data_IF_224448585888
#
_entry.id   IF_224448585888
#
_cell.length_a   1.000
_cell.length_b   1.000
_cell.length_c   1.000
_cell.angle_alpha   90.00
_cell.angle_beta   90.00
_cell.angle_gamma   90.00
#
_symmetry.space_group_name_H-M   'P 1'
#
loop_
_entity.id
_entity.type
_entity.pdbx_description
1 polymer ?
#
# COMPACT_ATOMS: atom_id res chain seq x y z
N UNK A 1 21.79 24.28 19.42
CA UNK A 1 20.90 23.69 18.45
C UNK A 1 19.83 23.06 18.41
N UNK A 2 17.77 23.78 18.07
CA UNK A 2 17.38 23.41 18.30
C UNK A 2 17.05 21.82 17.93
N UNK A 3 16.48 20.76 18.57
CA UNK A 3 16.72 19.63 18.73
C UNK A 3 15.71 19.20 16.96
N UNK A 4 14.80 19.63 17.26
CA UNK A 4 14.01 19.78 16.15
C UNK A 4 14.88 19.46 14.58
N UNK A 5 15.36 21.03 14.57
CA UNK A 5 15.77 21.42 13.46
C UNK A 5 17.08 20.57 12.86
N UNK A 6 17.68 19.88 13.67
CA UNK A 6 18.87 18.47 14.14
C UNK A 6 18.15 17.44 12.99
N UNK A 7 16.88 17.17 14.19
CA UNK A 7 16.51 16.03 13.72
C UNK A 7 15.77 15.82 12.52
N UNK A 8 15.32 17.06 12.01
CA UNK A 8 14.16 17.08 10.87
C UNK A 8 15.84 17.24 9.47
N UNK A 9 17.10 18.11 10.11
CA UNK A 9 18.01 17.85 8.78
C UNK A 9 18.67 16.58 8.94
N UNK A 10 18.16 15.66 9.99
CA UNK A 10 18.81 14.17 10.30
C UNK A 10 17.84 13.56 9.22
N UNK A 11 16.89 13.41 9.34
CA UNK A 11 15.70 12.89 8.75
C UNK A 11 15.98 12.92 6.96
N UNK A 12 15.86 14.22 7.04
CA UNK A 12 16.14 14.61 5.12
C UNK A 12 17.37 13.95 4.68
N UNK A 13 18.75 13.64 5.80
CA UNK A 13 20.24 13.58 5.18
C UNK A 13 19.67 11.96 5.12
N UNK A 14 19.38 11.31 6.05
CA UNK A 14 18.77 10.21 5.98
C UNK A 14 17.61 9.70 4.84
N UNK A 15 16.78 10.30 4.25
CA UNK A 15 16.62 9.88 3.04
C UNK A 15 17.52 9.82 1.74
N UNK A 16 18.43 10.95 1.66
CA UNK A 16 19.38 11.04 0.89
C UNK A 16 20.76 9.95 1.05
N UNK A 17 20.72 9.32 1.76
CA UNK A 17 22.06 8.75 2.06
C UNK A 17 21.80 7.67 0.66
N UNK A 18 21.10 6.59 0.66
CA UNK A 18 21.40 5.73 -0.30
C UNK A 18 20.72 5.61 -1.42
N UNK A 19 21.44 5.26 -2.57
CA UNK A 19 20.42 4.97 -4.16
C UNK A 19 19.98 6.84 -4.04
N UNK A 20 20.68 7.49 -4.09
CA UNK A 20 20.27 9.33 -4.11
C UNK A 20 19.47 9.42 -5.30
N UNK A 21 20.18 9.30 -6.52
CA UNK A 21 19.88 9.20 -8.06
C UNK A 21 18.12 8.46 -8.55
N UNK A 22 18.10 7.24 -7.90
CA UNK A 22 16.83 6.67 -7.23
C UNK A 22 15.74 7.22 -6.61
N UNK A 23 16.09 8.20 -5.50
CA UNK A 23 15.08 8.60 -4.07
C UNK A 23 14.50 10.07 -4.85
N UNK A 24 15.75 10.66 -6.04
CA UNK A 24 15.06 11.92 -6.21
C UNK A 24 14.60 11.84 -7.74
N UNK A 25 14.55 10.43 -8.60
CA UNK A 25 13.69 10.21 -9.35
C UNK A 25 12.58 10.21 -9.07
N UNK A 26 12.34 9.02 -7.94
CA UNK A 26 11.16 8.75 -6.85
C UNK A 26 10.06 10.47 -6.47
N UNK A 27 11.20 10.92 -6.04
CA UNK A 27 10.71 12.28 -5.78
C UNK A 27 9.69 13.35 -7.11
N UNK A 28 10.46 13.06 -8.25
CA UNK A 28 10.40 13.79 -9.23
C UNK A 28 8.81 12.96 -9.81
N UNK A 29 8.91 12.05 -9.89
CA UNK A 29 7.57 10.97 -10.55
C UNK A 29 6.12 11.42 -9.55
N UNK A 30 6.19 11.57 -8.06
CA UNK A 30 5.72 12.20 -6.82
C UNK A 30 5.36 13.48 -7.30
N UNK A 31 6.07 14.68 -7.90
CA UNK A 31 5.23 15.62 -7.99
C UNK A 31 4.90 15.55 -9.56
N UNK A 32 5.15 14.50 -10.55
CA UNK A 32 4.34 14.64 -11.72
C UNK A 32 3.61 13.97 -11.24
N UNK A 33 3.43 13.10 -10.53
CA UNK A 33 1.96 12.36 -10.46
C UNK A 33 1.02 13.10 -9.46
N UNK A 34 1.72 13.88 -8.25
CA UNK A 34 0.48 15.20 -7.87
C UNK A 34 0.23 16.26 -8.73
N UNK A 35 0.97 16.85 -9.89
CA UNK A 35 0.43 17.25 -10.57
C UNK A 35 -0.90 16.75 -11.71
N UNK A 36 -0.67 16.03 -12.00
CA UNK A 36 -1.60 14.83 -12.99
C UNK A 36 -3.05 14.63 -11.75
N UNK A 37 -2.71 14.61 -10.94
CA UNK A 37 -3.97 14.44 -9.97
C UNK A 37 -4.64 15.69 -9.31
N UNK A 38 -3.97 16.62 -8.72
CA UNK A 38 -3.77 18.15 -9.54
C UNK A 38 -5.31 18.20 -10.25
N UNK A 39 -4.63 18.38 -11.65
CA UNK A 39 -5.28 18.87 -12.88
C UNK A 39 -6.75 17.88 -13.10
N UNK A 40 -6.54 16.53 -12.64
CA UNK A 40 -7.63 15.77 -12.59
C UNK A 40 -9.27 15.97 -11.62
N UNK A 41 -8.56 16.70 -10.16
CA UNK A 41 -9.46 16.93 -9.39
C UNK A 41 -9.64 18.83 -9.93
N UNK A 42 -8.95 19.45 -10.37
CA UNK A 42 -8.80 20.82 -11.13
C UNK A 42 -10.26 20.84 -11.98
N UNK A 43 -10.24 19.44 -12.95
CA UNK A 43 -11.25 19.39 -13.83
C UNK A 43 -12.55 18.77 -13.61
N UNK A 44 -12.49 18.32 -12.48
CA UNK A 44 -13.80 18.05 -11.63
C UNK A 44 -14.30 19.13 -10.76
N UNK A 45 -13.58 20.04 -10.26
CA UNK A 45 -14.24 21.15 -9.91
C UNK A 45 -14.92 22.30 -11.10
N UNK A 46 -14.07 22.46 -12.32
CA UNK A 46 -14.52 22.93 -13.27
C UNK A 46 -15.92 22.41 -14.08
N UNK A 47 -15.94 20.94 -14.06
CA UNK A 47 -17.28 20.31 -14.50
C UNK A 47 -18.01 20.63 -13.38
N UNK A 48 -18.13 20.02 -12.26
CA UNK A 48 -18.96 20.63 -11.16
C UNK A 48 -19.68 21.93 -11.17
N UNK A 49 -18.37 23.14 -11.52
CA UNK A 49 -19.29 24.61 -11.22
C UNK A 49 -19.72 24.64 -12.72
N UNK A 50 -19.49 23.94 -13.92
CA UNK A 50 -20.55 24.53 -14.72
C UNK A 50 -21.54 23.34 -14.62
N UNK A 51 -21.99 22.85 -13.87
CA UNK A 51 -23.22 21.93 -13.45
C UNK A 51 -23.28 20.64 -14.70
N UNK A 52 -22.08 20.64 -14.96
CA UNK A 52 -21.91 19.40 -16.54
C UNK A 52 -22.33 17.72 -15.25
N UNK A 53 -21.95 18.02 -13.72
CA UNK A 53 -22.28 16.39 -12.84
C UNK A 53 -23.17 16.90 -12.18
N UNK A 54 -23.88 15.64 -11.65
CA UNK A 54 -24.60 15.53 -10.16
C UNK A 54 -23.93 16.52 -8.79
N UNK A 55 -22.84 16.51 -8.92
CA UNK A 55 -22.01 17.03 -7.72
C UNK A 55 -21.86 18.31 -7.96
N UNK A 56 -22.40 19.10 -6.93
CA UNK A 56 -21.75 20.30 -6.57
C UNK A 56 -20.23 20.45 -6.18
N UNK A 57 -19.94 21.64 -6.22
CA UNK A 57 -18.26 22.00 -5.91
C UNK A 57 -17.91 21.51 -4.45
N UNK A 58 -18.77 22.09 -3.58
CA UNK A 58 -18.90 21.72 -1.77
C UNK A 58 -18.54 20.45 -2.00
N UNK A 59 -19.42 19.56 -2.23
CA UNK A 59 -19.41 17.91 -2.47
C UNK A 59 -18.01 16.97 -2.76
N UNK A 60 -17.81 18.06 -4.05
CA UNK A 60 -16.34 17.17 -4.56
C UNK A 60 -15.04 17.84 -3.66
N UNK A 61 -14.97 19.06 -2.82
CA UNK A 61 -14.24 19.51 -1.97
C UNK A 61 -13.85 18.64 -0.70
N UNK A 62 -15.19 18.77 -0.35
CA UNK A 62 -15.52 17.10 0.95
C UNK A 62 -15.34 16.16 0.79
N UNK A 63 -15.21 15.44 -0.59
CA UNK A 63 -14.77 14.03 -1.28
C UNK A 63 -13.47 14.31 -0.94
N UNK A 64 -12.61 15.55 -1.66
CA UNK A 64 -11.35 15.53 -1.75
C UNK A 64 -10.62 15.46 -0.31
N UNK A 65 -11.47 16.32 0.78
CA UNK A 65 -10.75 16.35 1.60
C UNK A 65 -10.93 15.00 3.15
N UNK A 66 -11.89 14.40 2.80
CA UNK A 66 -12.30 13.01 2.95
C UNK A 66 -11.22 12.23 2.68
N UNK A 67 -11.11 12.16 1.08
CA UNK A 67 -10.06 10.88 1.00
C UNK A 67 -8.75 11.57 1.26
N UNK A 68 -8.67 12.88 1.72
CA UNK A 68 -7.10 12.97 1.71
C UNK A 68 -6.66 12.57 3.51
N UNK A 69 -7.54 12.37 3.98
CA UNK A 69 -7.81 12.02 5.63
C UNK A 69 -7.76 10.72 5.27
N UNK A 70 -8.55 9.89 5.02
CA UNK A 70 -8.45 8.63 4.53
C UNK A 70 -7.15 7.69 3.88
N UNK A 71 -6.62 8.43 3.00
CA UNK A 71 -4.87 8.21 2.56
C UNK A 71 -4.22 8.35 3.93
N UNK A 72 -4.01 9.04 4.67
CA UNK A 72 -3.04 9.32 5.57
C UNK A 72 -3.61 8.40 6.55
N UNK A 73 -4.41 8.11 7.42
CA UNK A 73 -5.02 7.06 8.55
C UNK A 73 -4.81 5.69 7.62
N UNK A 74 -5.14 5.29 6.92
CA UNK A 74 -4.88 3.98 6.17
C UNK A 74 -3.31 3.71 5.65
N UNK A 75 -2.62 4.84 5.31
CA UNK A 75 -1.20 4.62 5.40
C UNK A 75 -0.51 3.99 6.44
N UNK A 76 -1.13 4.18 7.29
CA UNK A 76 -0.34 3.79 8.80
C UNK A 76 -1.10 2.20 9.48
N UNK A 77 -2.02 1.67 8.99
CA UNK A 77 -2.80 0.36 9.21
C UNK A 77 -2.89 -0.49 8.08
N UNK A 78 -2.67 -0.18 7.01
CA UNK A 78 -3.32 -0.90 5.70
C UNK A 78 -2.34 -0.32 4.76
N UNK A 79 -1.80 -1.47 4.24
CA UNK A 79 -2.05 -3.21 4.39
C UNK A 79 -1.27 -3.54 5.45
N UNK A 80 -0.42 -2.90 5.74
CA UNK A 80 0.50 -3.73 7.53
C UNK A 80 0.64 -2.07 7.98
N UNK A 81 0.43 -2.30 9.34
CA UNK A 81 0.67 -1.69 10.51
C UNK A 81 2.26 -0.69 10.39
N UNK A 82 2.38 0.22 10.28
CA UNK A 82 3.35 1.00 10.30
C UNK A 82 3.43 1.13 12.05
N UNK A 83 4.52 1.24 12.10
CA UNK A 83 4.87 1.51 14.00
C UNK A 83 5.17 3.11 14.15
N UNK A 84 4.47 3.26 14.97
CA UNK A 84 5.00 4.75 15.67
C UNK A 84 6.58 4.85 15.76
N UNK A 85 7.36 6.29 15.17
CA UNK A 85 8.78 6.29 15.03
C UNK A 85 9.17 7.01 16.14
N UNK A 86 9.88 6.02 17.30
CA UNK A 86 10.08 6.55 18.71
C UNK A 86 11.75 7.08 17.97
N UNK A 87 11.71 8.31 17.71
CA UNK A 87 13.11 9.02 17.29
C UNK A 87 13.94 9.51 18.97
N UNK A 88 13.33 9.60 19.74
CA UNK A 88 14.24 10.06 21.16
C UNK A 88 13.40 8.33 21.89
N UNK A 89 14.35 7.59 22.27
CA UNK A 89 14.10 7.15 23.46
C UNK A 89 13.65 7.19 24.30
N UNK A 90 12.91 7.38 25.36
CA UNK A 90 12.45 7.40 26.58
C UNK A 90 13.49 7.80 27.75
N UNK A 91 14.67 7.14 28.02
CA UNK A 91 15.53 7.03 28.31
C UNK A 91 16.42 7.76 28.60
N UNK A 92 16.40 8.78 27.26
CA UNK A 92 17.03 10.11 27.52
C UNK A 92 16.44 11.17 28.44
N UNK A 93 17.51 12.12 28.68
CA UNK A 93 16.95 12.68 29.52
C UNK A 93 16.46 14.33 28.82
N UNK A 94 15.17 14.27 27.96
CA UNK A 94 14.64 15.13 26.87
C UNK A 94 13.26 15.28 27.80
N UNK A 95 12.58 16.42 28.20
CA UNK A 95 11.61 16.71 28.69
C UNK A 95 10.85 15.96 27.92
N UNK A 96 9.15 15.95 28.33
CA UNK A 96 8.38 14.85 27.58
C UNK A 96 7.87 15.49 26.66
N UNK A 97 7.48 16.86 26.86
CA UNK A 97 7.09 18.00 25.86
C UNK A 97 8.08 18.89 24.16
N UNK A 98 8.59 18.86 24.74
CA UNK A 98 10.30 18.51 23.74
C UNK A 98 10.41 17.37 23.00
N UNK A 99 10.32 15.68 23.53
CA UNK A 99 9.96 15.05 23.06
C UNK A 99 8.51 14.77 21.87
N UNK A 100 7.64 15.18 22.67
CA UNK A 100 6.26 15.07 21.99
C UNK A 100 6.12 16.20 20.15
N UNK A 101 6.64 17.63 20.88
CA UNK A 101 7.10 18.47 20.01
C UNK A 101 7.78 18.62 18.60
N UNK A 102 9.19 17.38 19.18
CA UNK A 102 9.87 16.98 18.21
C UNK A 102 9.54 15.75 16.91
N UNK A 103 9.08 14.95 17.65
CA UNK A 103 8.48 13.72 16.94
C UNK A 103 7.39 14.49 15.71
N UNK A 104 6.27 15.15 16.51
CA UNK A 104 5.45 15.62 15.68
C UNK A 104 6.14 15.81 14.89
N UNK A 105 6.88 17.06 15.08
CA UNK A 105 7.06 18.04 13.52
C UNK A 105 7.98 16.98 12.40
N UNK A 106 8.98 16.13 13.59
CA UNK A 106 10.01 15.52 12.30
C UNK A 106 9.31 14.30 11.00
N UNK A 107 7.94 13.97 12.06
CA UNK A 107 7.45 12.70 11.11
C UNK A 107 6.34 13.26 10.05
N UNK A 108 6.30 14.85 10.29
CA UNK A 108 5.65 15.48 8.89
C UNK A 108 7.02 16.01 8.23
N UNK A 109 8.09 15.91 8.25
CA UNK A 109 9.44 16.17 7.03
C UNK A 109 9.60 14.18 6.96
N UNK A 110 8.82 13.84 5.87
CA UNK A 110 8.35 12.64 4.97
C UNK A 110 7.82 12.45 3.28
N UNK A 111 8.34 12.23 2.44
CA UNK A 111 8.31 12.02 0.87
C UNK A 111 6.96 11.71 1.24
N UNK A 112 5.91 11.54 1.60
CA UNK A 112 4.60 11.51 1.69
C UNK A 112 3.78 12.71 1.88
N UNK A 113 4.07 13.51 2.98
CA UNK A 113 3.58 14.93 3.13
C UNK A 113 4.03 15.84 1.78
N UNK A 114 5.59 15.86 1.59
CA UNK A 114 5.68 16.60 0.59
C UNK A 114 5.37 16.37 -0.69
N UNK A 115 4.84 15.00 -1.12
CA UNK A 115 4.66 15.04 -2.21
C UNK A 115 2.40 15.43 -2.12
N UNK A 116 2.31 15.46 -0.94
CA UNK A 116 0.53 15.52 -0.53
C UNK A 116 0.44 17.22 -0.40
N UNK A 117 1.41 17.93 -0.01
CA UNK A 117 1.32 19.63 -0.01
C UNK A 117 1.55 19.99 -1.37
N UNK A 118 2.43 19.50 -2.19
CA UNK A 118 2.58 19.55 -3.53
C UNK A 118 1.62 19.61 -4.25
N UNK A 119 0.77 18.61 -4.34
CA UNK A 119 -0.47 18.11 -4.80
C UNK A 119 -1.35 19.52 -4.55
N UNK A 120 -1.73 20.27 -2.88
CA UNK A 120 -1.99 20.45 -2.66
C UNK A 120 -2.19 22.32 -2.94
N UNK A 121 -0.88 22.59 -2.93
CA UNK A 121 -0.71 23.88 -4.04
C UNK A 121 -0.55 23.88 -5.36
N UNK A 122 -0.90 22.89 -6.00
CA UNK A 122 -0.89 22.90 -7.54
C UNK A 122 -2.25 22.66 -7.60
N UNK A 123 -3.25 22.07 -6.91
CA UNK A 123 -4.95 21.82 -7.06
C UNK A 123 -4.96 23.78 -6.58
N UNK A 124 -4.72 24.47 -5.96
CA UNK A 124 -4.60 25.28 -5.50
C UNK A 124 -4.43 26.51 -6.78
N UNK A 125 -3.44 26.20 -7.67
CA UNK A 125 -2.97 26.47 -8.23
C UNK A 125 -3.60 26.48 -10.12
N UNK A 126 -4.50 25.70 -10.27
CA UNK A 126 -4.62 25.27 -11.38
C UNK A 126 -6.15 25.48 -11.11
N UNK A 127 -6.86 25.33 -10.04
CA UNK A 127 -8.40 25.28 -10.28
C UNK A 127 -9.07 26.36 -9.27
N UNK A 128 -9.68 27.69 -10.12
CA UNK A 128 -9.69 28.85 -9.74
C UNK A 128 -10.91 28.61 -8.69
N UNK A 129 -11.48 27.66 -8.70
CA UNK A 129 -13.09 27.07 -7.00
C UNK A 129 -12.27 26.77 -6.05
N UNK A 130 -10.71 26.53 -6.24
CA UNK A 130 -10.15 26.25 -4.86
C UNK A 130 -9.41 27.30 -4.30
N UNK A 131 -10.11 28.24 -3.41
CA UNK A 131 -9.91 29.42 -2.75
C UNK A 131 -8.58 29.09 -1.53
N UNK A 132 -7.96 30.41 -1.09
CA UNK A 132 -6.93 29.87 0.39
C UNK A 132 -7.60 29.39 1.43
N UNK A 133 -8.75 29.65 1.52
CA UNK A 133 -9.46 29.20 2.60
C UNK A 133 -9.53 27.68 2.52
N UNK A 134 -10.06 27.18 1.32
CA UNK A 134 -9.43 25.58 0.99
C UNK A 134 -8.43 24.89 1.07
N UNK A 135 -7.24 25.99 0.95
CA UNK A 135 -5.86 25.30 1.10
C UNK A 135 -5.63 25.37 2.47
N UNK A 136 -6.10 26.22 3.26
CA UNK A 136 -5.80 26.30 4.96
C UNK A 136 -6.86 25.16 5.35
N UNK A 137 -7.60 25.32 4.74
CA UNK A 137 -8.72 24.01 5.18
C UNK A 137 -7.86 22.60 5.34
N UNK A 138 -7.78 22.29 3.75
CA UNK A 138 -6.65 20.86 3.66
C UNK A 138 -5.71 21.02 4.86
N UNK A 139 -4.76 21.47 4.47
CA UNK A 139 -3.57 21.69 5.09
C UNK A 139 -4.12 21.02 6.71
N UNK A 140 -5.38 21.64 7.50
CA UNK A 140 -5.91 21.27 8.65
C UNK A 140 -6.56 20.20 8.44
N UNK A 141 -6.85 19.52 7.60
CA UNK A 141 -7.32 18.41 7.38
C UNK A 141 -5.98 17.27 7.37
N UNK A 142 -4.83 17.61 7.00
CA UNK A 142 -3.91 16.68 6.49
C UNK A 142 -3.31 16.64 8.42
N UNK A 143 -2.86 17.80 8.89
CA UNK A 143 -2.30 17.90 10.12
C UNK A 143 -3.28 16.98 11.64
N UNK A 144 -5.17 17.19 10.95
CA UNK A 144 -5.57 16.23 11.63
C UNK A 144 -5.50 14.45 11.32
N UNK A 145 -5.32 14.42 10.15
CA UNK A 145 -5.63 12.85 9.96
C UNK A 145 -3.88 12.73 10.11
N UNK A 146 -2.88 13.31 10.59
CA UNK A 146 -1.56 12.92 11.16
C UNK A 146 -1.59 12.58 12.27
N UNK A 147 -2.31 13.39 13.15
CA UNK A 147 -2.46 13.59 14.72
C UNK A 147 -3.41 12.16 15.02
N UNK A 148 -4.51 11.94 14.60
CA UNK A 148 -5.02 10.41 14.46
C UNK A 148 -4.57 9.78 14.18
N UNK A 149 -3.81 9.57 13.15
CA UNK A 149 -3.15 8.64 12.67
C UNK A 149 -2.46 7.81 14.04
N UNK A 150 -1.55 9.38 14.39
CA UNK A 150 -0.63 8.97 15.68
C UNK A 150 -1.51 8.39 16.51
N UNK A 151 -2.47 8.87 17.18
CA UNK A 151 -3.43 8.59 18.28
C UNK A 151 -3.96 7.13 18.09
N UNK A 152 -4.30 6.82 17.11
CA UNK A 152 -4.55 5.18 16.78
C UNK A 152 -3.14 4.15 17.08
N UNK A 153 -2.58 4.83 16.29
CA UNK A 153 -1.07 3.97 16.69
C UNK A 153 -0.40 4.04 18.18
N UNK A 154 -1.12 4.98 19.02
CA UNK A 154 -0.44 4.67 20.49
C UNK A 154 -1.41 4.28 20.99
N UNK A 155 -2.70 3.96 20.81
CA UNK A 155 -3.73 3.49 21.03
C UNK A 155 -3.14 1.31 20.95
N UNK A 156 -2.79 1.57 19.88
CA UNK A 156 -2.31 -0.16 19.23
C UNK A 156 -1.22 -0.08 19.73
N UNK A 157 -0.11 0.52 19.94
CA UNK A 157 1.20 -0.31 20.46
C UNK A 157 1.38 -0.52 21.73
N UNK A 158 0.96 0.51 22.51
CA UNK A 158 1.20 0.94 23.97
C UNK A 158 -0.33 -0.03 25.29
N UNK A 159 1.29 0.36 26.13
CA UNK A 159 -0.06 0.11 27.22
C UNK A 159 -0.46 1.25 27.69
N UNK A 160 -2.27 1.46 27.82
CA UNK A 160 -2.31 2.66 28.57
C UNK A 160 -2.82 2.48 30.03
N UNK A 161 -2.54 3.64 30.09
CA UNK A 161 -2.96 3.58 32.12
C UNK A 161 -4.26 4.19 31.87
N UNK A 162 -5.33 3.20 32.37
CA UNK A 162 -6.96 3.89 31.72
C UNK A 162 -7.05 4.82 33.22
N UNK A 163 -6.76 4.63 34.61
CA UNK A 163 -7.22 4.88 35.57
C UNK A 163 -6.04 6.77 35.80
N UNK A 164 -4.72 7.12 34.82
CA UNK A 164 -4.09 7.77 35.25
C UNK A 164 -4.55 9.39 34.76
N UNK A 165 -4.56 10.78 35.74
CA UNK A 165 -5.39 11.70 35.40
C UNK A 165 -5.35 12.14 34.04
N UNK A 166 -3.87 12.12 33.42
CA UNK A 166 -3.55 12.40 31.91
C UNK A 166 -4.23 11.63 30.68
N UNK A 167 -4.72 10.30 31.05
CA UNK A 167 -5.78 9.37 30.19
C UNK A 167 -7.52 10.20 30.63
N UNK A 168 -7.87 10.96 31.62
CA UNK A 168 -8.75 12.15 31.65
C UNK A 168 -9.12 13.31 31.02
N UNK A 169 -7.80 13.41 31.23
CA UNK A 169 -7.11 15.19 30.16
C UNK A 169 -7.43 14.37 29.01
N UNK A 170 -6.32 13.85 28.33
CA UNK A 170 -7.06 13.39 26.84
C UNK A 170 -8.57 12.37 26.35
N UNK A 171 -8.88 11.95 26.96
CA UNK A 171 -10.32 11.54 26.79
C UNK A 171 -11.29 13.35 26.67
N UNK A 172 -11.15 13.99 27.70
CA UNK A 172 -11.98 15.54 27.51
C UNK A 172 -11.26 16.34 26.34
N UNK A 173 -9.80 16.52 26.09
CA UNK A 173 -9.54 17.05 24.75
C UNK A 173 -10.00 16.72 23.84
N UNK A 174 -10.13 15.36 23.99
CA UNK A 174 -10.77 14.53 22.65
C UNK A 174 -12.12 14.62 22.48
N UNK A 175 -12.98 14.51 23.87
CA UNK A 175 -14.15 14.78 23.54
C UNK A 175 -14.86 16.38 23.10
N UNK A 176 -14.34 16.98 23.58
CA UNK A 176 -13.93 18.85 22.87
C UNK A 176 -13.63 18.61 21.45
N UNK A 177 -12.64 17.57 20.87
CA UNK A 177 -12.73 17.36 19.29
C UNK A 177 -13.85 17.23 18.56
N UNK A 178 -14.21 15.65 19.19
CA UNK A 178 -15.36 15.23 18.69
C UNK A 178 -16.62 16.34 18.60
N UNK A 179 -16.90 16.35 19.78
CA UNK A 179 -18.36 17.74 19.46
C UNK A 179 -18.03 19.16 18.69
N UNK A 180 -16.66 19.82 18.48
CA UNK A 180 -16.77 20.76 17.41
C UNK A 180 -16.98 20.09 16.06
N UNK A 181 -16.25 18.37 15.74
CA UNK A 181 -16.41 17.57 14.74
C UNK A 181 -18.15 17.64 13.97
N UNK A 182 -18.57 17.17 15.10
CA UNK A 182 -20.58 17.12 14.92
C UNK A 182 -20.86 17.99 14.40
N UNK A 183 -20.40 19.45 14.89
CA UNK A 183 -20.96 20.57 14.41
C UNK A 183 -20.61 21.19 13.32
N UNK A 184 -19.70 21.26 13.24
CA UNK A 184 -18.51 21.99 11.86
C UNK A 184 -17.55 20.70 11.41
N UNK A 185 -17.35 19.77 11.11
CA UNK A 185 -16.82 18.98 10.26
C UNK A 185 -15.85 19.09 9.35
N UNK A 186 -14.64 19.33 9.95
CA UNK A 186 -13.41 19.73 9.15
C UNK A 186 -13.41 19.36 7.50
N UNK A 187 -14.23 18.56 6.86
CA UNK A 187 -13.75 18.12 5.94
C UNK A 187 -15.03 18.99 4.85
N UNK A 188 -15.90 19.69 5.52
CA UNK A 188 -16.79 20.19 4.98
C UNK A 188 -16.03 22.03 4.24
N UNK A 189 -16.11 22.32 3.26
CA UNK A 189 -16.00 23.71 2.97
C UNK A 189 -16.36 24.76 3.62
N UNK A 190 -15.15 25.34 4.07
CA UNK A 190 -14.37 26.96 4.62
C UNK A 190 -14.92 27.91 4.03
N UNK A 191 -16.18 28.41 3.99
CA UNK A 191 -16.68 29.64 3.43
C UNK A 191 -16.12 31.21 4.36
N UNK A 192 -15.35 30.84 5.21
CA UNK A 192 -15.45 31.94 6.17
C UNK A 192 -14.16 31.75 7.31
N UNK A 193 -13.74 32.80 7.59
CA UNK A 193 -11.89 32.76 8.37
C UNK A 193 -12.56 32.12 10.04
N UNK A 194 -14.00 32.39 9.95
CA UNK A 194 -14.35 31.87 11.62
C UNK A 194 -13.99 30.64 11.68
N UNK A 195 -14.96 29.74 10.16
CA UNK A 195 -14.70 28.41 10.26
C UNK A 195 -13.26 27.67 10.13
N UNK A 196 -12.78 28.28 9.76
CA UNK A 196 -10.58 27.92 9.65
C UNK A 196 -10.53 27.78 11.48
N UNK A 197 -10.72 29.43 12.34
CA UNK A 197 -10.10 29.14 13.60
C UNK A 197 -11.35 28.06 14.11
N UNK A 198 -12.34 27.60 13.96
CA UNK A 198 -12.85 27.07 14.94
C UNK A 198 -12.53 25.15 14.46
N UNK A 199 -11.75 25.26 13.34
CA UNK A 199 -11.34 24.30 12.63
C UNK A 199 -9.20 24.16 13.89
N UNK A 200 -8.64 25.53 14.39
CA UNK A 200 -7.58 25.75 14.63
C UNK A 200 -8.20 25.09 15.78
N UNK A 201 -8.88 25.36 16.55
CA UNK A 201 -8.91 25.26 18.13
C UNK A 201 -9.78 23.78 17.74
N UNK A 202 -10.01 23.07 17.09
CA UNK A 202 -10.17 21.75 16.83
C UNK A 202 -9.18 20.86 17.09
N UNK A 203 -8.38 21.73 15.90
CA UNK A 203 -6.74 20.97 15.85
C UNK A 203 -6.11 21.21 17.12
N UNK A 204 -6.34 21.93 18.13
CA UNK A 204 -5.23 22.34 19.06
C UNK A 204 -5.91 21.31 20.00
N UNK A 205 -7.21 20.88 20.61
CA UNK A 205 -8.07 20.35 21.23
C UNK A 205 -7.44 18.75 21.11
N UNK A 206 -7.39 18.11 19.51
CA UNK A 206 -6.52 17.15 18.91
C UNK A 206 -5.94 17.08 19.62
N UNK A 207 -4.63 18.10 18.69
CA UNK A 207 -2.99 18.01 19.59
C UNK A 207 -2.95 17.77 20.89
N UNK A 208 -3.67 18.51 21.86
CA UNK A 208 -3.51 18.38 23.62
C UNK A 208 -3.39 16.85 23.73
N UNK A 209 -5.11 16.63 23.10
CA UNK A 209 -5.57 14.64 23.66
C UNK A 209 -4.03 13.44 23.37
N UNK A 210 -3.59 13.65 22.05
CA UNK A 210 -2.40 13.26 21.64
C UNK A 210 -1.42 12.93 22.78
N UNK A 211 -1.18 14.41 23.25
CA UNK A 211 -0.08 14.51 24.35
C UNK A 211 -0.32 13.55 25.43
N UNK A 212 -1.60 14.46 25.93
CA UNK A 212 -1.69 13.60 26.85
C UNK A 212 -2.10 12.25 27.30
N UNK A 213 -2.56 11.57 25.86
CA UNK A 213 -2.54 10.30 25.58
C UNK A 213 -1.28 9.59 25.61
N UNK A 214 -0.35 10.42 25.21
CA UNK A 214 0.92 9.82 24.71
C UNK A 214 2.01 9.90 26.14
N UNK A 215 1.62 10.49 27.69
CA UNK A 215 1.82 10.53 28.78
C UNK A 215 1.35 9.86 29.73
N UNK A 216 0.26 9.27 29.13
CA UNK A 216 -1.09 8.10 29.74
C UNK A 216 -0.16 6.64 29.55
N UNK A 217 0.82 6.43 28.51
CA UNK A 217 1.10 5.34 27.44
C UNK A 217 2.07 4.93 28.72
N UNK A 218 2.29 3.60 28.83
CA UNK A 218 3.18 2.83 29.62
C UNK A 218 4.12 2.41 28.13
N UNK A 219 4.98 1.00 28.57
CA UNK A 219 5.52 0.48 27.72
C UNK A 219 5.73 -0.42 26.68
N UNK A 220 5.84 -0.66 25.71
CA UNK A 220 5.24 -0.94 24.47
C UNK A 220 4.61 -2.39 24.64
N UNK A 221 3.68 -2.60 24.34
CA UNK A 221 3.07 -3.88 24.06
C UNK A 221 3.87 -5.15 23.72
N UNK A 222 4.44 -6.24 24.94
CA UNK A 222 5.35 -7.52 24.25
C UNK A 222 4.46 -7.84 22.99
N UNK A 223 4.94 -8.29 22.16
CA UNK A 223 4.86 -9.35 21.19
C UNK A 223 4.55 -10.30 21.70
N UNK A 224 4.12 -10.90 21.56
CA UNK A 224 3.71 -12.36 21.97
C UNK A 224 3.80 -13.64 21.06
N UNK A 225 4.82 -13.90 20.63
CA UNK A 225 5.08 -14.66 19.45
C UNK A 225 4.50 -16.25 19.68
N UNK A 226 3.16 -16.04 18.87
CA UNK A 226 2.11 -16.89 19.25
C UNK A 226 2.87 -18.18 18.54
N UNK A 227 3.50 -18.78 18.82
CA UNK A 227 4.16 -20.30 18.62
C UNK A 227 2.57 -21.28 18.24
N UNK A 228 2.23 -21.35 17.39
CA UNK A 228 1.48 -22.50 16.91
C UNK A 228 1.78 -23.57 17.20
N UNK A 229 1.12 -24.63 17.91
CA UNK A 229 2.02 -25.44 18.42
C UNK A 229 1.04 -26.94 17.94
N UNK A 230 -0.14 -26.66 16.68
CA UNK A 230 -0.75 -26.98 15.86
C UNK A 230 0.34 -28.00 14.81
N UNK A 231 0.57 -28.93 15.24
CA UNK A 231 1.49 -30.36 14.16
C UNK A 231 0.93 -30.37 12.99
N UNK A 232 -0.71 -30.17 13.08
CA UNK A 232 -1.95 -30.89 11.79
C UNK A 232 -1.95 -29.76 11.08
N UNK A 233 -1.55 -28.46 11.15
CA UNK A 233 -1.76 -27.35 9.79
C UNK A 233 -0.83 -27.54 9.06
N UNK A 234 -1.60 -27.59 7.36
CA UNK A 234 -0.51 -27.52 6.40
C UNK A 234 0.93 -26.56 6.48
N UNK A 235 2.06 -27.40 5.79
CA UNK A 235 3.17 -26.33 5.66
C UNK A 235 2.39 -25.14 4.72
N UNK A 236 2.15 -25.16 3.69
CA UNK A 236 1.13 -24.00 3.04
C UNK A 236 0.83 -22.95 3.87
N UNK A 237 -0.32 -23.30 4.39
CA UNK A 237 -1.13 -22.57 5.35
C UNK A 237 -0.41 -21.77 6.62
N UNK A 238 0.82 -23.03 7.35
CA UNK A 238 1.95 -21.91 8.04
C UNK A 238 2.66 -21.09 7.37
N UNK A 239 2.99 -21.23 6.49
CA UNK A 239 4.23 -20.32 5.52
C UNK A 239 3.49 -19.34 5.17
N UNK A 240 1.77 -19.18 4.60
CA UNK A 240 1.05 -18.16 4.18
C UNK A 240 0.91 -17.04 5.64
N UNK A 241 0.02 -17.88 6.99
CA UNK A 241 0.07 -17.28 7.87
C UNK A 241 0.82 -16.49 8.67
N UNK A 242 2.41 -17.44 8.68
CA UNK A 242 3.16 -16.78 9.59
C UNK A 242 4.04 -15.68 8.61
N UNK A 243 4.42 -15.32 8.19
CA UNK A 243 4.85 -14.25 6.76
C UNK A 243 4.09 -13.74 6.55
N UNK A 244 4.06 -12.56 7.79
CA UNK A 244 3.33 -10.96 8.17
C UNK A 244 2.85 -10.17 6.89
N UNK A 245 4.18 -10.04 5.94
CA UNK A 245 4.01 -8.66 4.88
C UNK A 245 3.90 -9.70 3.84
N UNK A 246 4.22 -11.00 3.71
CA UNK A 246 3.30 -11.67 2.14
C UNK A 246 2.19 -12.05 2.43
N UNK A 247 1.14 -12.25 3.32
CA UNK A 247 -0.03 -12.26 4.14
C UNK A 247 -0.87 -10.70 3.65
N UNK A 248 0.23 -9.74 3.91
CA UNK A 248 -0.50 -8.32 4.29
C UNK A 248 -0.44 -8.27 2.28
N UNK A 249 0.23 -8.28 1.93
CA UNK A 249 0.26 -8.19 0.33
C UNK A 249 -0.58 -8.53 -0.66
N UNK A 250 -0.91 -10.06 -0.05
CA UNK A 250 -1.37 -10.60 -1.07
C UNK A 250 -2.80 -10.82 -0.24
N UNK A 251 -3.72 -10.22 1.19
CA UNK A 251 -5.21 -9.71 1.18
C UNK A 251 -5.23 -8.35 0.73
N UNK A 252 -3.86 -7.61 0.67
CA UNK A 252 -4.50 -5.99 -0.07
C UNK A 252 -4.87 -6.79 -1.88
N UNK A 253 -3.87 -6.94 -2.25
CA UNK A 253 -4.72 -7.78 -3.56
C UNK A 253 -5.76 -8.33 -3.84
N UNK A 254 -5.74 -8.95 -3.03
CA UNK A 254 -7.36 -9.73 -3.30
C UNK A 254 -8.43 -8.75 -2.34
N UNK A 255 -8.16 -7.75 -2.11
CA UNK A 255 -9.50 -6.85 -1.38
C UNK A 255 -9.66 -5.93 -2.67
N UNK A 256 -8.55 -5.74 -3.49
CA UNK A 256 -8.62 -4.54 -4.41
C UNK A 256 -8.92 -5.42 -5.25
N UNK A 257 -8.80 -6.90 -5.71
CA UNK A 257 -8.84 -7.16 -7.04
C UNK A 257 -10.79 -7.19 -6.72
N UNK A 258 -11.14 -7.83 -5.61
CA UNK A 258 -12.47 -8.29 -5.13
C UNK A 258 -13.57 -6.91 -5.35
N UNK A 259 -12.82 -5.42 -4.97
CA UNK A 259 -13.67 -4.11 -5.39
C UNK A 259 -13.46 -4.10 -6.77
N UNK A 260 -12.58 -4.18 -7.75
CA UNK A 260 -13.08 -3.89 -8.80
C UNK A 260 -13.97 -4.89 -9.49
N UNK A 261 -13.78 -5.95 -9.22
CA UNK A 261 -14.59 -7.30 -9.52
C UNK A 261 -15.94 -6.99 -9.29
N UNK A 262 -16.23 -6.29 -7.72
CA UNK A 262 -17.50 -6.21 -7.60
C UNK A 262 -18.19 -4.67 -7.90
N UNK A 263 -16.96 -4.07 -8.05
CA UNK A 263 -17.49 -2.40 -8.94
C UNK A 263 -18.58 -2.89 -10.04
N UNK A 264 -17.77 -3.36 -11.04
CA UNK A 264 -17.98 -4.22 -12.10
C UNK A 264 -19.51 -4.96 -12.32
N UNK A 265 -19.62 -6.22 -11.32
CA UNK A 265 -20.97 -5.97 -11.11
C UNK A 265 -22.20 -5.40 -10.65
N UNK A 266 -21.57 -4.93 -9.79
CA UNK A 266 -22.64 -3.75 -9.60
C UNK A 266 -22.82 -3.13 -10.97
N UNK A 267 -21.87 -2.73 -12.25
CA UNK A 267 -22.42 -2.07 -13.14
C UNK A 267 -23.59 -2.71 -13.88
N UNK A 268 -22.90 -3.95 -14.23
CA UNK A 268 -23.80 -4.99 -14.74
C UNK A 268 -25.36 -4.71 -14.45
N UNK A 269 -25.51 -5.17 -13.24
CA UNK A 269 -26.60 -5.32 -12.62
C UNK A 269 -27.39 -4.32 -12.70
N UNK A 270 -26.78 -2.85 -12.45
CA UNK A 270 -27.66 -1.85 -12.92
C UNK A 270 -27.80 -1.58 -14.53
N UNK A 271 -27.00 -1.34 -15.15
CA UNK A 271 -27.10 -0.71 -16.51
C UNK A 271 -26.93 -1.88 -17.60
N UNK A 272 -26.84 -3.24 -17.21
CA UNK A 272 -26.50 -4.08 -18.37
C UNK A 272 -25.38 -4.32 -18.97
N UNK A 273 -24.23 -3.49 -18.47
CA UNK A 273 -23.16 -2.90 -18.94
C UNK A 273 -21.98 -3.51 -18.42
N UNK A 274 -21.02 -4.45 -18.93
CA UNK A 274 -19.72 -4.35 -17.83
C UNK A 274 -18.03 -3.01 -17.84
N UNK A 275 -18.48 -2.63 -16.85
CA UNK A 275 -17.39 -1.61 -16.89
C UNK A 275 -16.07 -1.88 -17.81
N UNK A 276 -15.35 -3.29 -17.57
CA UNK A 276 -14.43 -4.12 -18.22
C UNK A 276 -14.12 -4.21 -19.27
N UNK A 277 -15.58 -4.17 -20.23
CA UNK A 277 -15.46 -4.09 -21.66
C UNK A 277 -15.19 -2.84 -22.24
N UNK A 278 -15.32 -1.64 -21.69
CA UNK A 278 -14.97 -0.36 -21.95
C UNK A 278 -13.47 0.27 -21.63
N UNK A 279 -13.70 -0.94 -20.40
CA UNK A 279 -12.14 -0.29 -20.22
C UNK A 279 -10.89 -1.65 -20.21
N UNK A 280 -10.48 -2.06 -20.76
CA UNK A 280 -9.32 -2.97 -21.41
C UNK A 280 -8.57 -3.31 -19.88
N UNK A 281 -7.72 -2.24 -19.35
CA UNK A 281 -7.06 -2.14 -18.53
C UNK A 281 -7.72 -2.64 -17.29
N UNK A 282 -8.86 -3.15 -16.99
CA UNK A 282 -9.33 -3.74 -15.58
C UNK A 282 -9.28 -4.96 -16.03
N UNK A 283 -9.47 -6.07 -16.99
CA UNK A 283 -9.32 -7.13 -17.60
C UNK A 283 -8.19 -7.89 -16.81
N UNK A 284 -6.63 -7.14 -16.90
CA UNK A 284 -6.24 -7.37 -15.97
C UNK A 284 -6.15 -8.23 -14.23
N UNK A 285 -7.20 -7.63 -14.09
CA UNK A 285 -7.50 -7.69 -12.55
C UNK A 285 -8.82 -9.50 -12.44
N UNK A 286 -8.74 -9.74 -14.03
CA UNK A 286 -9.56 -11.09 -14.06
C UNK A 286 -8.34 -12.04 -13.89
N UNK A 287 -7.17 -11.93 -13.84
CA UNK A 287 -6.28 -13.37 -13.61
C UNK A 287 -5.61 -13.36 -12.45
N UNK A 288 -4.76 -13.96 -12.30
CA UNK A 288 -3.57 -14.01 -10.91
C UNK A 288 -2.94 -13.01 -11.16
N UNK A 289 -2.73 -12.12 -11.86
CA UNK A 289 -1.26 -11.18 -11.93
C UNK A 289 -1.56 -10.87 -11.03
N UNK A 290 -2.26 -10.00 -9.88
CA UNK A 290 -2.08 -9.15 -8.78
C UNK A 290 -1.29 -10.45 -7.99
N UNK A 291 -1.88 -11.54 -7.61
CA UNK A 291 -0.57 -12.42 -6.74
C UNK A 291 0.83 -12.26 -7.21
N UNK A 292 0.88 -12.87 -8.50
CA UNK A 292 1.99 -12.70 -8.61
C UNK A 292 3.52 -11.39 -8.55
N UNK A 293 2.43 -9.92 -9.10
CA UNK A 293 2.98 -8.83 -9.12
C UNK A 293 3.41 -8.42 -7.23
N UNK A 294 2.85 -8.81 -6.20
CA UNK A 294 3.12 -8.32 -5.01
C UNK A 294 4.11 -9.32 -4.59
N UNK A 295 4.30 -10.92 -4.89
CA UNK A 295 4.55 -11.71 -4.05
C UNK A 295 5.58 -12.65 -4.81
N UNK A 296 5.01 -13.11 -5.97
CA UNK A 296 5.53 -14.35 -6.00
C UNK A 296 6.46 -14.14 -7.12
N UNK A 297 6.23 -12.64 -8.00
CA UNK A 297 7.67 -12.59 -8.69
C UNK A 297 9.34 -11.93 -7.84
N UNK A 298 9.21 -12.74 -6.41
CA UNK A 298 10.20 -12.42 -5.37
C UNK A 298 10.06 -13.19 -4.43
N UNK A 299 9.71 -14.89 -4.70
CA UNK A 299 8.80 -15.50 -3.63
C UNK A 299 10.15 -16.05 -2.62
N UNK A 300 11.34 -15.69 -2.95
CA UNK A 300 12.57 -15.63 -1.87
C UNK A 300 13.44 -14.46 -0.98
N UNK A 301 12.64 -13.49 -1.36
CA UNK A 301 12.84 -12.12 -0.80
C UNK A 301 11.61 -12.28 0.32
N UNK A 302 10.55 -12.73 0.38
CA UNK A 302 9.59 -13.11 1.21
C UNK A 302 10.15 -14.18 2.16
N UNK A 303 10.50 -15.30 1.63
CA UNK A 303 10.49 -16.36 2.35
C UNK A 303 12.26 -16.97 2.20
N UNK A 304 13.05 -15.93 2.80
CA UNK A 304 14.52 -16.09 2.93
C UNK A 304 14.90 -17.34 3.54
N UNK A 305 14.54 -17.18 4.44
CA UNK A 305 14.97 -18.38 5.47
C UNK A 305 14.59 -19.73 4.75
N UNK A 306 13.27 -19.97 3.93
CA UNK A 306 13.07 -20.85 3.67
C UNK A 306 13.65 -21.47 2.10
N UNK A 307 14.26 -20.78 1.42
CA UNK A 307 15.66 -21.04 0.51
C UNK A 307 16.54 -21.39 1.11
N UNK A 308 16.92 -20.68 2.13
CA UNK A 308 18.58 -21.06 3.08
C UNK A 308 18.72 -22.64 3.50
N UNK A 309 17.16 -22.54 4.43
CA UNK A 309 17.36 -24.07 4.64
C UNK A 309 17.35 -25.30 3.38
N UNK A 310 16.48 -24.84 2.29
CA UNK A 310 16.51 -26.14 1.10
C UNK A 310 17.82 -26.02 0.37
N UNK A 311 18.77 -24.41 0.80
CA UNK A 311 20.03 -24.89 -0.16
C UNK A 311 21.03 -25.79 0.87
N UNK A 312 20.47 -25.76 1.78
CA UNK A 312 21.68 -26.20 3.25
C UNK A 312 21.13 -27.75 3.55
N UNK A 313 19.90 -28.26 3.08
CA UNK A 313 19.70 -29.85 3.29
C UNK A 313 19.78 -30.62 2.34
N UNK A 314 18.99 -29.95 0.68
CA UNK A 314 19.19 -30.43 -0.90
C UNK A 314 19.81 -30.06 -1.59
N UNK A 315 20.05 -28.87 -1.12
CA UNK A 315 20.70 -28.22 -2.58
C UNK A 315 19.69 -28.47 -3.74
N UNK A 316 19.30 -28.81 -4.15
CA UNK A 316 18.15 -29.66 -5.53
C UNK A 316 17.20 -28.48 -5.89
N UNK A 317 17.19 -28.18 -7.18
CA UNK A 317 16.18 -27.44 -7.90
C UNK A 317 14.95 -28.27 -7.85
N UNK A 318 14.61 -29.31 -7.47
CA UNK A 318 13.51 -29.69 -7.63
C UNK A 318 12.77 -29.62 -6.10
N UNK A 319 13.58 -29.52 -5.11
CA UNK A 319 13.41 -28.94 -3.80
C UNK A 319 12.70 -27.48 -3.80
N UNK A 320 13.80 -26.71 -4.91
CA UNK A 320 13.27 -25.24 -4.43
C UNK A 320 12.02 -24.75 -5.34
N UNK A 321 11.53 -25.77 -6.09
CA UNK A 321 10.37 -25.49 -6.78
C UNK A 321 9.65 -25.82 -6.60
N UNK A 322 9.22 -27.61 -5.62
CA UNK A 322 8.55 -27.70 -4.75
C UNK A 322 8.20 -26.58 -3.46
N UNK A 323 9.10 -26.22 -2.96
CA UNK A 323 8.66 -25.32 -1.84
C UNK A 323 8.20 -24.08 -2.55
N UNK A 324 8.90 -23.12 -3.45
CA UNK A 324 8.04 -22.33 -3.99
C UNK A 324 6.62 -22.39 -4.57
N UNK A 325 6.44 -23.33 -4.96
CA UNK A 325 4.43 -23.36 -5.14
C UNK A 325 3.61 -23.89 -3.88
N UNK A 326 4.71 -24.35 -2.84
CA UNK A 326 3.62 -24.47 -1.79
C UNK A 326 2.85 -23.21 -1.37
N UNK A 327 3.21 -22.33 -0.93
CA UNK A 327 2.91 -20.95 -0.75
C UNK A 327 2.28 -20.32 -1.60
N UNK A 328 2.23 -20.58 -2.77
CA UNK A 328 0.96 -20.20 -3.64
C UNK A 328 -0.02 -20.79 -3.69
N UNK A 329 -0.26 -22.22 -3.07
CA UNK A 329 -1.88 -22.65 -3.21
C UNK A 329 -2.93 -22.20 -3.39
N UNK A 330 -2.41 -21.47 -1.69
CA UNK A 330 -3.83 -21.10 -1.06
C UNK A 330 -4.36 -19.58 -1.71
N UNK A 331 -3.71 -18.61 -2.13
CA UNK A 331 -3.81 -17.58 -2.81
C UNK A 331 -4.43 -17.75 -3.59
N UNK A 332 -3.77 -18.73 -4.82
CA UNK A 332 -4.06 -18.74 -6.20
C UNK A 332 -5.68 -19.80 -6.05
N UNK A 333 -5.49 -20.56 -4.68
CA UNK A 333 -7.25 -20.97 -4.76
C UNK A 333 -8.51 -19.96 -4.60
N UNK A 334 -7.74 -19.22 -3.36
CA UNK A 334 -8.83 -18.33 -3.47
C UNK A 334 -9.01 -16.55 -4.24
N UNK A 335 -8.06 -17.17 -5.15
CA UNK A 335 -8.13 -16.58 -6.42
C UNK A 335 -9.30 -16.95 -7.69
N UNK A 336 -8.77 -18.03 -7.77
CA UNK A 336 -9.69 -18.78 -8.89
C UNK A 336 -11.16 -18.69 -8.29
N UNK A 337 -11.29 -19.16 -6.88
CA UNK A 337 -13.07 -19.18 -6.48
C UNK A 337 -13.55 -17.49 -6.69
N UNK A 338 -12.79 -16.30 -6.16
CA UNK A 338 -13.66 -15.20 -6.75
C UNK A 338 -13.46 -15.24 -8.14
N UNK A 339 -12.45 -15.23 -8.86
CA UNK A 339 -12.51 -14.96 -10.40
C UNK A 339 -13.65 -15.93 -10.83
N UNK A 340 -13.84 -17.18 -10.25
CA UNK A 340 -14.80 -18.11 -11.22
C UNK A 340 -16.37 -18.10 -10.98
N UNK A 341 -16.36 -17.37 -9.43
CA UNK A 341 -17.73 -17.00 -8.82
C UNK A 341 -18.30 -15.67 -9.76
N UNK A 342 -16.80 -15.14 -10.11
CA UNK A 342 -17.92 -13.80 -10.74
C UNK A 342 -18.34 -14.03 -12.27
N UNK A 343 -17.32 -14.67 -13.00
CA UNK A 343 -18.07 -15.15 -13.89
C UNK A 343 -19.08 -16.24 -14.35
N UNK A 344 -19.09 -17.06 -13.48
CA UNK A 344 -20.40 -17.64 -12.87
C UNK A 344 -21.63 -17.32 -13.20
N UNK A 345 -21.78 -16.30 -12.43
CA UNK A 345 -22.70 -14.92 -11.97
C UNK A 345 -23.18 -14.00 -12.63
N UNK A 346 -21.82 -13.08 -13.01
CA UNK A 346 -21.99 -12.17 -14.16
C UNK A 346 -21.30 -11.99 -15.37
N UNK A 347 -20.54 -13.18 -16.09
CA UNK A 347 -19.89 -12.85 -17.38
C UNK A 347 -19.71 -14.15 -17.83
N UNK A 348 -20.90 -15.01 -17.68
CA UNK A 348 -20.99 -16.05 -18.83
C UNK A 348 -20.65 -16.24 -19.93
N UNK A 349 -20.53 -15.48 -20.89
CA UNK A 349 -20.80 -15.06 -22.30
C UNK A 349 -19.36 -15.47 -22.84
N UNK A 350 -18.30 -15.10 -21.74
CA UNK A 350 -16.71 -15.15 -22.12
C UNK A 350 -16.41 -16.33 -21.07
N UNK A 351 -17.31 -17.13 -20.61
CA UNK A 351 -16.36 -18.12 -19.43
C UNK A 351 -15.40 -19.23 -20.02
N UNK A 352 -15.74 -19.43 -21.10
CA UNK A 352 -14.44 -20.39 -21.99
C UNK A 352 -13.13 -19.50 -21.97
N UNK A 353 -13.35 -18.37 -22.72
CA UNK A 353 -11.86 -17.21 -22.49
C UNK A 353 -11.56 -17.26 -21.43
N UNK A 354 -12.17 -16.46 -20.55
CA UNK A 354 -11.93 -16.58 -19.21
C UNK A 354 -10.95 -17.69 -18.68
N UNK A 355 -11.53 -18.65 -18.59
CA UNK A 355 -10.78 -20.12 -17.92
C UNK A 355 -9.56 -20.54 -18.51
N UNK A 356 -9.76 -19.98 -19.82
CA UNK A 356 -8.29 -20.19 -20.90
C UNK A 356 -7.93 -19.14 -20.40
N UNK A 357 -7.93 -18.29 -20.07
CA UNK A 357 -6.78 -17.30 -20.03
C UNK A 357 -6.41 -17.38 -18.94
N UNK A 358 -7.01 -17.80 -17.45
CA UNK A 358 -6.45 -18.24 -16.38
C UNK A 358 -5.98 -19.15 -16.19
N UNK A 359 -6.26 -20.82 -16.83
CA UNK A 359 -5.51 -21.67 -16.96
C UNK A 359 -3.97 -21.08 -17.83
N UNK A 360 -3.88 -20.44 -18.59
CA UNK A 360 -2.28 -19.87 -19.40
C UNK A 360 -1.77 -19.23 -18.91
N UNK A 361 -3.03 -18.46 -18.02
CA UNK A 361 -1.84 -17.58 -16.99
C UNK A 361 -1.03 -17.98 -15.89
N UNK A 362 -1.58 -18.66 -15.25
CA UNK A 362 -1.29 -19.74 -14.15
C UNK A 362 0.26 -20.82 -14.60
N UNK A 363 0.13 -21.60 -15.72
CA UNK A 363 0.83 -22.21 -16.73
C UNK A 363 2.35 -20.94 -17.36
N UNK A 364 2.19 -19.64 -17.31
CA UNK A 364 2.73 -18.51 -17.84
C UNK A 364 3.58 -17.31 -16.39
N UNK A 365 2.56 -17.08 -15.50
CA UNK A 365 3.42 -16.44 -14.23
C UNK A 365 3.80 -17.64 -13.39
N UNK A 366 3.69 -19.14 -13.23
CA UNK A 366 4.27 -19.52 -12.47
C UNK A 366 5.70 -19.83 -12.57
N UNK A 367 6.48 -20.33 -13.86
CA UNK A 367 7.82 -20.41 -13.76
C UNK A 367 8.53 -18.95 -14.30
N UNK A 368 7.67 -18.30 -14.64
CA UNK A 368 7.90 -16.70 -14.77
C UNK A 368 8.40 -16.13 -13.54
N UNK A 369 7.39 -15.89 -12.46
CA UNK A 369 7.68 -16.14 -10.89
C UNK A 369 8.96 -16.24 -10.55
N UNK A 370 9.25 -17.82 -10.61
CA UNK A 370 10.33 -18.55 -10.30
C UNK A 370 11.77 -17.81 -10.92
N UNK A 371 11.50 -17.38 -12.51
CA UNK A 371 12.81 -16.93 -13.18
C UNK A 371 12.85 -15.78 -12.43
N UNK A 372 12.27 -14.52 -12.03
CA UNK A 372 12.08 -13.48 -11.81
C UNK A 372 12.67 -13.24 -10.32
N UNK A 373 12.57 -14.42 -9.35
CA UNK A 373 12.97 -15.03 -7.76
C UNK A 373 14.60 -15.34 -7.93
N UNK A 374 14.98 -15.77 -8.61
CA UNK A 374 16.04 -16.17 -9.22
C UNK A 374 17.33 -15.08 -9.31
N UNK A 375 16.68 -14.56 -10.88
CA UNK A 375 17.32 -13.53 -11.56
C UNK A 375 17.82 -12.17 -10.82
N UNK A 376 16.68 -11.96 -10.07
CA UNK A 376 16.48 -9.99 -9.55
C UNK A 376 15.52 -10.26 -8.78
N UNK A 377 16.27 -11.50 -7.66
CA UNK A 377 15.75 -11.16 -5.87
C UNK A 377 15.73 -9.86 -5.21
N UNK A 378 14.94 -9.19 -4.45
CA UNK A 378 14.88 -8.26 -3.49
C UNK A 378 14.51 -8.65 -1.81
N UNK A 379 15.67 -8.15 -0.88
CA UNK A 379 15.09 -8.05 0.03
C UNK A 379 13.92 -7.50 0.69
N UNK A 380 13.13 -7.87 1.29
CA UNK A 380 11.97 -7.28 1.37
C UNK A 380 12.35 -7.32 3.02
N UNK A 381 12.59 -5.74 3.26
CA UNK A 381 12.35 -4.94 4.31
C UNK A 381 11.51 -3.78 4.38
N UNK A 382 10.72 -3.55 5.87
CA UNK A 382 9.84 -2.29 5.97
C UNK A 382 8.47 -2.67 5.19
N UNK A 383 7.50 -1.72 5.78
CA UNK A 383 6.40 -2.10 5.72
C UNK A 383 5.80 -2.15 4.10
N UNK A 384 4.31 -1.65 3.70
CA UNK A 384 4.29 -2.26 2.24
C UNK A 384 4.07 -0.38 1.14
N UNK A 385 3.87 0.79 2.15
CA UNK A 385 3.98 2.06 1.62
C UNK A 385 5.57 2.17 1.80
N UNK A 386 6.75 1.39 2.08
CA UNK A 386 7.96 1.69 2.00
C UNK A 386 8.42 2.34 0.41
N UNK A 387 8.49 3.28 0.53
CA UNK A 387 9.71 3.43 -0.87
C UNK A 387 10.88 2.63 -1.15
N UNK A 388 11.09 1.60 -0.91
CA UNK A 388 11.90 0.05 -1.05
C UNK A 388 10.67 -0.22 -1.51
N UNK A 389 10.98 -0.75 -3.32
CA UNK A 389 10.35 -2.13 -4.08
C UNK A 389 10.61 -3.25 -3.23
N UNK A 390 9.52 -3.87 -3.07
CA UNK A 390 9.67 -5.70 -2.76
C UNK A 390 10.01 -6.58 -3.36
N UNK A 391 9.59 -6.14 -4.54
CA UNK A 391 10.01 -6.84 -6.52
C UNK A 391 10.05 -6.16 -7.45
N UNK A 392 11.09 -6.74 -7.90
CA UNK A 392 11.56 -6.19 -9.06
C UNK A 392 10.55 -5.21 -10.57
N UNK A 393 10.81 -4.26 -10.39
CA UNK A 393 10.14 -3.20 -11.22
C UNK A 393 9.80 -3.99 -12.70
N UNK A 394 11.14 -4.11 -12.98
CA UNK A 394 11.43 -4.54 -14.36
C UNK A 394 10.26 -6.16 -14.67
N UNK A 395 10.54 -7.17 -13.90
CA UNK A 395 10.08 -8.43 -13.78
C UNK A 395 8.70 -8.14 -13.50
N UNK A 396 8.12 -7.12 -12.84
CA UNK A 396 6.90 -6.77 -12.81
C UNK A 396 6.00 -6.46 -14.48
N UNK A 397 6.68 -5.52 -14.81
CA UNK A 397 6.23 -4.97 -16.19
C UNK A 397 6.05 -6.29 -17.18
N UNK A 398 6.88 -6.98 -17.06
CA UNK A 398 7.67 -8.02 -18.00
C UNK A 398 6.24 -9.13 -18.02
N UNK A 399 6.01 -9.30 -16.70
CA UNK A 399 4.59 -10.20 -15.87
C UNK A 399 3.09 -9.61 -16.58
N UNK A 400 3.13 -7.82 -16.65
CA UNK A 400 2.21 -7.45 -16.72
C UNK A 400 2.15 -7.44 -18.45
N UNK A 401 3.40 -7.24 -18.96
CA UNK A 401 3.38 -7.64 -20.62
C UNK A 401 3.04 -8.49 -21.42
N UNK A 402 3.57 -10.03 -20.65
CA UNK A 402 3.24 -11.27 -20.58
C UNK A 402 1.75 -11.71 -20.86
N UNK A 403 1.05 -11.26 -19.61
CA UNK A 403 0.00 -11.17 -19.26
C UNK A 403 -1.58 -10.96 -20.33
N UNK A 404 -0.55 -9.75 -20.65
CA UNK A 404 -1.35 -8.28 -21.38
C UNK A 404 -1.70 -9.17 -22.88
N UNK A 405 -0.55 -10.05 -22.88
CA UNK A 405 -0.40 -10.99 -24.38
C UNK A 405 -1.70 -12.00 -24.58
N UNK A 406 -1.99 -12.39 -23.43
CA UNK A 406 -2.84 -13.59 -23.40
C UNK A 406 -4.48 -12.96 -23.61
N UNK A 407 -4.71 -11.65 -23.75
CA UNK A 407 -6.08 -10.98 -24.46
C UNK A 407 -5.66 -10.46 -25.73
N UNK A 408 -4.77 -11.34 -26.72
CA UNK A 408 -4.74 -10.91 -28.23
C UNK A 408 -5.91 -12.01 -28.56
N UNK A 409 -6.13 -12.80 -28.08
CA UNK A 409 -7.38 -13.82 -28.74
C UNK A 409 -8.81 -12.68 -28.70
N UNK A 410 -9.13 -11.77 -28.07
CA UNK A 410 -9.86 -11.27 -28.33
C UNK A 410 -10.14 -10.46 -29.72
N UNK A 411 -8.35 -9.87 -30.02
CA UNK A 411 -8.79 -9.66 -31.43
C UNK A 411 -8.94 -10.40 -32.65
N UNK A 412 -8.36 -11.52 -32.19
CA UNK A 412 -8.40 -12.30 -33.58
C UNK A 412 -8.22 -14.13 -33.02
N UNK A 413 -9.30 -15.04 -33.41
CA UNK A 413 -8.79 -16.26 -32.43
C UNK A 413 -7.91 -17.04 -32.55
N UNK A 414 -7.23 -16.91 -33.75
CA UNK A 414 -5.77 -17.06 -33.89
C UNK A 414 -4.86 -16.91 -33.17
N UNK A 415 -4.80 -16.33 -32.63
CA UNK A 415 -3.65 -15.57 -31.51
C UNK A 415 -3.97 -16.50 -30.39
N UNK A 416 -4.72 -17.19 -30.57
CA UNK A 416 -4.42 -18.51 -29.12
C UNK A 416 -3.35 -19.49 -29.58
N UNK A 417 -2.68 -19.63 -30.73
CA UNK A 417 -1.44 -19.81 -30.91
C UNK A 417 -0.32 -19.20 -30.15
N UNK A 418 -0.54 -17.94 -29.46
CA UNK A 418 0.29 -17.62 -28.96
C UNK A 418 0.82 -18.13 -27.72
N UNK A 419 -0.40 -18.60 -26.97
CA UNK A 419 0.01 -19.50 -25.37
C UNK A 419 0.83 -20.71 -25.75
N UNK A 420 0.37 -21.37 -26.64
CA UNK A 420 1.57 -22.85 -25.84
C UNK A 420 3.20 -21.91 -26.52
N UNK A 421 3.07 -20.80 -27.46
CA UNK A 421 4.52 -20.32 -27.26
C UNK A 421 5.11 -19.27 -26.36
N UNK A 422 4.06 -18.41 -25.92
CA UNK A 422 4.22 -17.72 -24.64
C UNK A 422 4.83 -18.84 -23.16
N UNK A 423 4.20 -20.26 -23.52
CA UNK A 423 4.38 -20.60 -22.22
C UNK A 423 5.44 -21.96 -22.15
N UNK A 424 5.63 -21.97 -23.64
CA UNK A 424 6.64 -23.11 -24.11
C UNK A 424 8.17 -21.55 -23.79
N UNK A 425 8.37 -20.60 -23.89
CA UNK A 425 9.52 -19.93 -24.13
C UNK A 425 9.68 -19.47 -22.23
N UNK A 426 8.54 -19.46 -21.74
CA UNK A 426 8.58 -19.10 -20.36
C UNK A 426 9.41 -20.69 -19.64
N UNK A 427 8.57 -21.77 -19.98
CA UNK A 427 9.04 -22.80 -19.52
C UNK A 427 11.09 -23.31 -19.60
N UNK A 428 10.94 -22.73 -20.90
CA UNK A 428 12.54 -23.02 -21.67
C UNK A 428 13.35 -21.89 -20.75
N UNK A 429 12.92 -21.00 -20.49
CA UNK A 429 13.58 -20.00 -19.68
C UNK A 429 13.97 -20.01 -18.47
N UNK A 430 12.84 -20.93 -17.76
CA UNK A 430 13.28 -21.70 -16.27
C UNK A 430 14.16 -22.44 -16.42
N UNK A 431 13.79 -23.12 -17.43
CA UNK A 431 15.09 -24.27 -17.36
C UNK A 431 16.31 -23.68 -17.79
N UNK A 432 16.66 -22.99 -18.41
CA UNK A 432 18.11 -21.72 -18.59
C UNK A 432 19.08 -21.52 -17.42
N UNK A 433 17.97 -20.64 -16.67
CA UNK A 433 17.83 -19.80 -14.92
C UNK A 433 18.24 -20.99 -14.30
N UNK A 434 17.70 -22.12 -14.05
CA UNK A 434 17.71 -23.44 -13.24
C UNK A 434 18.92 -24.19 -13.64
N UNK A 435 19.78 -24.32 -15.37
CA UNK A 435 20.89 -25.05 -14.59
C UNK A 435 21.90 -23.82 -14.63
N UNK A 436 21.94 -22.22 -14.64
CA UNK A 436 22.84 -21.42 -14.07
C UNK A 436 22.55 -21.06 -12.43
N UNK A 437 21.43 -22.00 -12.15
CA UNK A 437 21.54 -21.57 -10.64
C UNK A 437 23.19 -21.34 -9.80
N UNK A 438 23.78 -22.55 -10.22
CA UNK A 438 24.98 -22.38 -9.18
C UNK A 438 25.98 -20.67 -9.74
N UNK A 439 25.49 -20.15 -10.55
CA UNK A 439 26.01 -18.77 -10.02
C UNK A 439 24.71 -17.84 -9.68
N UNK A 440 23.78 -17.76 -9.64
CA UNK A 440 22.50 -16.84 -9.23
C UNK A 440 22.53 -17.54 -7.31
N UNK A 441 22.74 -18.43 -7.38
CA UNK A 441 22.84 -18.52 -5.75
C UNK A 441 23.86 -17.60 -4.51
N UNK A 442 24.67 -17.59 -5.56
CA UNK A 442 25.82 -16.24 -4.91
C UNK A 442 25.46 -15.09 -4.36
N UNK A 443 24.55 -14.63 -5.85
CA UNK A 443 24.26 -13.46 -5.94
C UNK A 443 22.96 -13.40 -4.82
N UNK A 444 22.13 -14.53 -4.93
CA UNK A 444 21.37 -14.16 -4.33
C UNK A 444 20.83 -14.25 -2.45
N UNK A 445 22.32 -14.90 -2.07
CA UNK A 445 22.31 -15.03 -0.90
C UNK A 445 23.35 -13.75 -0.51
N UNK A 446 24.13 -12.39 -1.31
CA UNK A 446 24.75 -11.53 -0.96
C UNK A 446 22.97 -10.53 -0.79
N UNK A 447 22.33 -10.75 -2.18
CA UNK A 447 21.81 -9.67 -1.60
C UNK A 447 20.21 -10.13 -0.73
N UNK A 448 19.92 -11.23 -0.09
CA UNK A 448 18.89 -11.44 0.68
C UNK A 448 19.37 -11.22 2.17
N UNK A 449 20.37 -11.60 2.37
CA UNK A 449 21.94 -11.30 3.89
C UNK A 449 22.71 -10.75 4.07
N UNK A 450 23.34 -10.30 2.86
CA UNK A 450 24.30 -9.29 3.19
C UNK A 450 23.84 -7.78 2.90
N UNK A 451 23.85 -6.92 4.32
CA UNK A 451 23.20 -6.36 4.13
C UNK A 451 23.94 -5.01 3.06
N UNK A 452 23.93 -4.57 2.34
CA UNK A 452 24.33 -3.30 1.64
C UNK A 452 25.03 -1.92 2.95
N UNK A 453 25.69 -2.20 3.23
CA UNK A 453 25.97 -1.19 4.84
C UNK A 453 26.23 -0.16 4.21
#
# INVERSE_FOLDING_TARGET
MNLVSFCCRARVASFFRHRRLQRILLLALGIVGAAIYSWLFSSLLEQAQAGATSLSVNKVLEYANLLLLALIILKGFFPAYVPKTEIIPRIYPVSAIERFRTELIVELVSPFYFILLNFLILLFLMSPAYTALHLLQSVMVLLTAHITLRALQVLVERKIRWRHHMFFAAAVMAAAFVAIQVQEPTFTPAYSWLKIIVHMAALGFLTASNYFLEASATEPRRKVVSHSSSTRRSLSWRLFKNHKLARQMLIFGMVFKALILGADALSYSKEGKHILDEIVTLWLFVGPLVIFSYVFNNIWGFYRNLWLTIERSSGNYKDFIKASLLPLRVPLLLDAVLTFLYVALFNHQHALFIVLMYTGSILLLIPFGLIASFVSPKAVKGGIFSFSAKVSYLYNFLAIALFAMLFLPLLHPVLYLLYPLLIGGTFFALAAVLKEYPRYKYKLFQTLYKTEG
#
